data_IF_282957211181
#
_entry.id   IF_282957211181
#
_cell.length_a   1.000
_cell.length_b   1.000
_cell.length_c   1.000
_cell.angle_alpha   90.00
_cell.angle_beta   90.00
_cell.angle_gamma   90.00
#
_symmetry.space_group_name_H-M   'P 1'
#
loop_
_entity.id
_entity.type
_entity.pdbx_description
1 polymer ?
#
# COMPACT_ATOMS: atom_id res chain seq x y z
N UNK A 1 9.56 13.95 4.35
CA UNK A 1 9.70 13.98 3.17
C UNK A 1 8.75 14.35 2.60
N UNK A 2 7.55 14.81 2.43
CA UNK A 2 6.47 15.29 1.84
C UNK A 2 6.88 16.85 1.18
N UNK A 3 6.86 17.21 1.58
CA UNK A 3 7.15 18.95 1.56
C UNK A 3 9.08 19.25 0.93
N UNK A 4 9.71 17.64 0.94
CA UNK A 4 10.69 17.74 0.55
C UNK A 4 10.03 17.86 -0.99
N UNK A 5 9.46 16.61 -1.32
CA UNK A 5 9.65 16.22 -2.71
C UNK A 5 9.13 17.31 -3.05
N UNK A 6 7.53 18.12 -2.55
CA UNK A 6 6.65 19.52 -3.17
C UNK A 6 8.12 20.52 -3.78
N UNK A 7 9.35 20.55 -2.48
CA UNK A 7 10.18 21.76 -3.46
C UNK A 7 10.96 21.22 -3.92
N UNK A 8 10.88 20.25 -4.42
CA UNK A 8 12.05 19.53 -5.62
C UNK A 8 11.44 19.80 -6.45
N UNK A 9 10.21 20.42 -7.04
CA UNK A 9 9.69 20.52 -8.80
C UNK A 9 8.27 19.60 -8.10
N UNK A 10 7.96 19.01 -7.30
CA UNK A 10 6.41 18.45 -6.91
C UNK A 10 7.07 17.12 -7.39
N UNK A 11 8.23 16.44 -7.15
CA UNK A 11 7.99 14.74 -7.59
C UNK A 11 7.64 14.21 -7.02
N UNK A 12 7.04 13.20 -7.80
CA UNK A 12 6.73 11.95 -7.30
C UNK A 12 7.36 10.98 -5.94
N UNK A 13 6.26 10.91 -4.75
CA UNK A 13 6.84 10.87 -3.55
C UNK A 13 6.19 8.77 -2.99
N UNK A 14 6.88 8.29 -2.91
CA UNK A 14 6.23 7.07 -2.39
C UNK A 14 6.56 6.73 -0.91
N UNK A 15 6.33 6.74 -0.20
CA UNK A 15 5.95 6.61 1.28
C UNK A 15 5.86 4.90 1.64
N UNK A 16 6.70 4.59 1.90
CA UNK A 16 6.70 2.87 2.22
C UNK A 16 6.32 2.48 3.81
N UNK A 17 5.69 1.25 3.91
CA UNK A 17 5.35 0.43 5.27
C UNK A 17 4.94 1.49 6.36
N UNK A 18 3.81 2.24 5.84
CA UNK A 18 2.90 3.03 6.97
C UNK A 18 2.48 2.49 8.12
N UNK A 19 2.62 2.72 9.27
CA UNK A 19 2.38 2.27 10.47
C UNK A 19 1.33 2.37 11.32
N UNK A 20 1.43 4.06 11.28
CA UNK A 20 0.83 5.00 11.86
C UNK A 20 -0.43 5.89 11.71
N UNK A 21 -1.25 6.54 12.45
CA UNK A 21 -2.67 6.90 12.00
C UNK A 21 -2.06 8.60 11.66
N UNK A 22 -1.05 9.24 12.31
CA UNK A 22 -0.49 10.79 11.64
C UNK A 22 -0.03 10.55 10.84
N UNK A 23 0.69 9.49 10.46
CA UNK A 23 1.45 9.50 9.06
C UNK A 23 0.09 9.29 8.14
N UNK A 24 -0.99 8.95 8.05
CA UNK A 24 -2.07 8.96 6.87
C UNK A 24 -2.71 10.28 7.14
N UNK A 25 -2.86 10.78 8.20
CA UNK A 25 -2.99 12.32 8.21
C UNK A 25 -2.90 13.64 7.18
N UNK A 26 -1.39 13.12 7.77
CA UNK A 26 -0.23 13.81 6.41
C UNK A 26 -0.49 13.36 5.09
N UNK A 27 -1.10 12.28 4.84
CA UNK A 27 -0.85 12.06 3.57
C UNK A 27 -2.31 12.41 3.23
N UNK A 28 -2.95 12.07 4.06
CA UNK A 28 -4.75 12.82 3.20
C UNK A 28 -4.52 14.40 3.30
N UNK A 29 -3.74 15.55 3.77
CA UNK A 29 -3.54 16.28 3.55
C UNK A 29 -2.21 16.51 2.36
N UNK A 30 -1.75 15.92 2.26
CA UNK A 30 -1.03 15.88 0.73
C UNK A 30 -1.62 15.59 -0.29
N UNK A 31 -2.82 14.64 -0.33
CA UNK A 31 -4.21 14.44 -1.33
C UNK A 31 -5.22 15.80 -1.55
N UNK A 32 -5.23 16.32 -0.69
CA UNK A 32 -5.86 17.63 -0.63
C UNK A 32 -5.82 18.66 -1.42
N UNK A 33 -4.11 18.47 -1.15
CA UNK A 33 -2.83 19.52 -2.09
C UNK A 33 -2.58 19.19 -3.44
N UNK A 34 -2.73 17.98 -3.93
CA UNK A 34 -2.96 17.46 -5.14
C UNK A 34 -1.38 16.56 -5.36
N UNK A 35 -0.79 16.51 -4.28
CA UNK A 35 0.38 15.83 -4.40
C UNK A 35 0.81 14.79 -4.99
N UNK A 36 1.89 14.15 -5.84
CA UNK A 36 1.73 13.17 -6.26
C UNK A 36 2.43 12.16 -5.67
N UNK A 37 1.74 11.76 -4.18
CA UNK A 37 2.29 10.64 -3.01
C UNK A 37 1.72 9.67 -3.35
N UNK A 38 2.24 8.59 -3.46
CA UNK A 38 1.60 6.79 -2.64
C UNK A 38 1.54 6.49 -1.96
N UNK A 39 0.95 5.69 -1.08
CA UNK A 39 1.42 5.08 0.19
C UNK A 39 1.38 3.60 0.60
N UNK A 40 1.76 2.85 0.79
CA UNK A 40 2.05 1.37 1.27
C UNK A 40 2.37 1.25 2.48
N UNK A 41 1.61 0.23 2.83
CA UNK A 41 1.55 -0.55 4.14
C UNK A 41 1.60 -1.60 4.13
N UNK A 42 1.55 -2.69 5.24
CA UNK A 42 1.76 -4.55 5.17
C UNK A 42 1.20 -4.97 6.18
N UNK A 43 0.49 -6.05 5.76
CA UNK A 43 -0.22 -6.94 6.76
C UNK A 43 -0.09 -6.76 8.32
N UNK A 44 1.39 -6.67 8.37
CA UNK A 44 1.68 -6.95 10.19
C UNK A 44 0.68 -5.41 10.82
N UNK A 45 0.76 -4.27 10.00
CA UNK A 45 0.49 -3.29 10.94
C UNK A 45 -1.15 -3.22 10.91
N UNK A 46 -2.04 -4.29 9.94
CA UNK A 46 -2.93 -4.21 10.30
C UNK A 46 -3.95 -5.43 11.01
N UNK A 47 -2.87 -6.55 11.53
CA UNK A 47 -3.81 -7.31 11.84
C UNK A 47 -2.57 -7.83 13.41
N UNK A 48 -0.83 -7.00 13.58
CA UNK A 48 -0.34 -7.12 14.41
C UNK A 48 -0.66 -5.70 15.33
N UNK A 49 -0.12 -5.40 16.76
CA UNK A 49 0.06 -4.52 17.86
C UNK A 49 1.08 -4.51 18.61
N UNK A 50 1.07 -3.27 19.45
CA UNK A 50 2.63 -3.23 20.04
C UNK A 50 2.28 -4.43 21.49
N UNK A 51 0.89 -4.93 21.75
CA UNK A 51 0.75 -6.06 23.12
C UNK A 51 1.58 -7.64 22.41
N UNK A 52 2.00 -7.68 21.43
CA UNK A 52 3.23 -8.56 20.48
C UNK A 52 4.69 -8.62 21.50
N UNK A 53 4.53 -7.42 22.25
CA UNK A 53 6.01 -7.16 22.51
C UNK A 53 6.01 -7.44 24.14
N UNK A 54 4.93 -8.00 24.65
CA UNK A 54 4.76 -8.23 26.18
C UNK A 54 4.61 -10.31 26.28
N UNK A 55 4.51 -10.49 24.85
CA UNK A 55 4.81 -12.44 25.06
C UNK A 55 6.48 -12.28 24.96
N UNK A 56 6.15 -13.88 25.63
CA UNK A 56 7.20 -14.47 26.13
C UNK A 56 7.96 -14.56 24.83
N UNK A 57 7.53 -14.38 23.47
CA UNK A 57 7.99 -14.71 21.91
C UNK A 57 8.38 -13.58 21.16
N UNK A 58 8.49 -12.51 22.27
CA UNK A 58 8.23 -10.55 21.63
C UNK A 58 9.69 -10.92 20.79
N UNK A 59 10.83 -11.10 20.63
CA UNK A 59 11.66 -11.55 19.63
C UNK A 59 11.62 -11.41 18.13
N UNK A 60 10.20 -12.38 18.32
CA UNK A 60 9.57 -12.47 16.91
C UNK A 60 9.05 -11.14 16.19
N UNK A 61 8.72 -10.05 17.12
CA UNK A 61 8.05 -9.41 16.46
C UNK A 61 8.78 -8.00 16.22
N UNK A 62 10.24 -8.14 15.95
CA UNK A 62 11.19 -6.83 15.99
C UNK A 62 11.04 -6.42 15.10
N UNK A 63 10.49 -5.24 14.28
CA UNK A 63 10.76 -4.66 13.24
C UNK A 63 10.93 -3.80 12.69
N UNK A 64 11.18 -2.57 12.12
CA UNK A 64 11.07 -1.13 11.54
C UNK A 64 10.11 -0.85 10.75
N UNK A 65 9.25 -0.02 10.62
CA UNK A 65 8.78 0.62 11.92
C UNK A 65 7.85 0.25 13.05
N UNK A 66 8.11 -0.05 14.19
CA UNK A 66 7.78 -0.91 14.86
C UNK A 66 5.80 -0.95 15.07
N UNK A 67 5.45 -2.06 15.77
CA UNK A 67 4.54 -2.22 15.99
C UNK A 67 3.77 -0.97 16.90
N UNK A 68 2.66 -0.75 16.82
CA UNK A 68 1.57 0.39 17.29
C UNK A 68 0.44 0.11 18.10
N UNK A 69 0.39 0.74 18.61
CA UNK A 69 -1.55 0.50 19.93
C UNK A 69 -2.29 0.19 18.39
N UNK A 70 -3.42 -0.98 18.72
CA UNK A 70 -4.31 -1.25 17.90
C UNK A 70 -5.27 -0.34 17.06
N UNK A 71 -5.42 1.28 17.78
CA UNK A 71 -6.30 1.78 17.19
C UNK A 71 -5.43 2.31 15.65
N UNK A 72 -4.55 2.10 15.60
CA UNK A 72 -3.34 2.45 14.56
C UNK A 72 -3.73 1.50 13.47
N UNK A 73 -4.00 0.12 13.83
CA UNK A 73 -4.67 -0.91 12.69
C UNK A 73 -5.75 -0.49 12.03
N UNK A 74 -7.10 0.07 13.12
CA UNK A 74 -7.79 0.73 12.83
C UNK A 74 -8.16 1.60 11.73
N UNK A 75 -7.28 2.61 11.82
CA UNK A 75 -7.00 4.20 11.34
C UNK A 75 -6.59 3.04 9.97
N UNK A 76 -5.70 2.46 10.03
CA UNK A 76 -5.00 2.03 8.57
C UNK A 76 -6.14 0.99 8.03
N UNK A 77 -6.81 0.42 8.54
CA UNK A 77 -7.84 -0.28 7.42
C UNK A 77 -8.69 1.05 7.23
N UNK A 78 -9.19 1.78 7.86
CA UNK A 78 -10.13 2.83 7.50
C UNK A 78 -9.38 3.39 6.31
N UNK A 79 -7.63 4.06 6.20
CA UNK A 79 -7.24 4.33 5.09
C UNK A 79 -7.30 3.92 3.63
N UNK A 80 -7.54 2.24 3.98
CA UNK A 80 -7.54 0.63 2.90
C UNK A 80 -9.01 1.37 2.08
N UNK A 81 -9.42 1.50 3.18
CA UNK A 81 -11.05 1.27 2.72
C UNK A 81 -11.37 2.68 1.97
N UNK A 82 -11.32 4.01 2.28
CA UNK A 82 -11.33 5.37 2.18
C UNK A 82 -10.67 5.66 0.84
N UNK A 83 -9.49 4.88 0.71
CA UNK A 83 -8.66 4.95 -0.54
C UNK A 83 -7.36 6.10 0.13
N UNK A 84 -7.23 6.15 1.03
CA UNK A 84 -6.17 6.98 1.72
C UNK A 84 -5.02 6.01 1.78
N UNK A 85 -4.75 5.01 1.32
CA UNK A 85 -3.91 4.16 1.08
C UNK A 85 -3.75 3.26 -0.06
N UNK A 86 -2.93 3.45 -0.65
CA UNK A 86 -2.55 3.00 -2.18
C UNK A 86 -2.08 1.10 -2.67
N UNK A 87 -1.57 0.47 -1.65
CA UNK A 87 -0.88 -0.59 -1.68
C UNK A 87 -0.90 -1.33 -0.38
N UNK A 88 -1.22 -2.68 -0.51
CA UNK A 88 0.04 -3.33 0.55
C UNK A 88 0.57 -4.48 -0.08
N UNK A 89 1.97 -4.05 0.45
CA UNK A 89 2.96 -4.86 0.30
C UNK A 89 3.20 -5.32 1.59
N UNK A 90 4.80 -6.34 1.52
CA UNK A 90 5.17 -6.97 2.98
C UNK A 90 6.30 -6.95 3.65
N UNK A 91 7.28 -6.09 3.16
CA UNK A 91 8.15 -5.17 3.43
C UNK A 91 8.96 -6.79 4.18
N UNK A 92 9.11 -7.54 3.67
CA UNK A 92 9.69 -9.10 3.33
C UNK A 92 11.12 -9.46 4.17
N UNK A 93 11.06 -9.46 5.39
CA UNK A 93 12.79 -9.13 5.54
C UNK A 93 12.85 -10.47 6.52
N UNK A 94 13.22 -11.62 6.45
CA UNK A 94 12.96 -12.53 7.52
C UNK A 94 14.51 -13.40 8.03
N UNK A 95 14.43 -12.84 8.89
CA UNK A 95 15.49 -13.89 10.29
C UNK A 95 14.83 -15.27 10.99
N UNK A 96 16.02 -16.19 11.14
CA UNK A 96 15.56 -17.18 11.77
C UNK A 96 15.46 -17.23 13.23
N UNK A 97 14.78 -17.63 13.92
CA UNK A 97 15.02 -17.26 15.96
C UNK A 97 16.14 -17.81 15.61
N UNK A 98 17.16 -18.65 15.10
CA UNK A 98 18.43 -18.78 15.95
C UNK A 98 19.27 -17.80 15.61
N UNK A 99 19.10 -16.90 14.30
CA UNK A 99 19.79 -15.61 13.63
C UNK A 99 19.44 -14.34 15.02
N UNK A 100 17.92 -14.42 15.01
CA UNK A 100 17.60 -13.51 16.00
C UNK A 100 18.10 -13.22 17.58
N UNK A 101 18.45 -14.71 18.29
CA UNK A 101 19.11 -14.68 19.11
C UNK A 101 20.52 -14.76 19.44
N UNK A 102 21.39 -14.73 18.33
CA UNK A 102 22.41 -14.85 18.07
C UNK A 102 23.10 -13.31 17.92
N UNK A 103 22.25 -12.88 17.26
CA UNK A 103 22.41 -11.22 16.88
C UNK A 103 21.86 -10.26 18.10
N UNK A 104 21.19 -10.88 18.75
CA UNK A 104 20.76 -9.75 20.00
C UNK A 104 21.54 -9.72 21.08
N UNK A 105 22.14 -10.92 21.14
CA UNK A 105 22.67 -11.21 22.41
C UNK A 105 21.80 -10.65 23.91
N UNK A 106 20.44 -10.99 23.72
CA UNK A 106 19.97 -10.24 25.01
C UNK A 106 19.91 -8.60 25.03
N UNK A 107 20.23 -7.65 23.71
CA UNK A 107 20.02 -6.38 23.68
C UNK A 107 19.17 -6.37 22.20
N UNK A 108 18.03 -5.86 22.48
CA UNK A 108 16.97 -6.00 21.43
C UNK A 108 17.46 -5.04 20.09
N UNK A 109 18.15 -3.66 20.59
CA UNK A 109 18.87 -2.64 19.71
C UNK A 109 19.83 -3.09 18.52
N UNK A 110 20.10 -4.61 18.73
CA UNK A 110 21.34 -5.48 17.89
C UNK A 110 20.64 -6.14 17.53
N UNK A 111 19.24 -6.91 17.73
CA UNK A 111 18.19 -7.56 16.81
C UNK A 111 17.82 -7.33 15.31
N UNK A 112 17.90 -8.18 14.61
CA UNK A 112 17.79 -7.62 13.37
C UNK A 112 16.37 -7.15 13.10
N UNK A 113 15.81 -6.28 12.17
CA UNK A 113 14.20 -5.81 12.35
C UNK A 113 13.75 -6.39 11.06
N UNK A 114 12.81 -7.19 10.94
CA UNK A 114 11.81 -7.22 9.84
C UNK A 114 11.12 -8.60 10.33
N UNK A 115 9.88 -9.04 9.53
CA UNK A 115 9.12 -10.01 9.56
C UNK A 115 8.67 -10.71 8.07
N UNK A 116 8.39 -12.03 8.30
CA UNK A 116 8.45 -13.12 6.85
C UNK A 116 7.03 -12.41 6.56
N UNK A 117 6.43 -12.55 5.40
CA UNK A 117 5.38 -11.99 4.77
C UNK A 117 4.95 -11.97 3.47
N UNK A 118 5.84 -12.46 2.88
CA UNK A 118 5.65 -12.56 0.91
C UNK A 118 4.18 -13.96 1.06
N UNK A 119 4.29 -14.83 1.32
CA UNK A 119 3.36 -15.85 1.45
C UNK A 119 2.15 -15.44 1.73
N UNK A 120 2.12 -14.84 2.98
CA UNK A 120 0.99 -14.84 3.87
C UNK A 120 -0.04 -13.23 3.07
N UNK A 121 0.35 -12.43 2.56
CA UNK A 121 0.34 -11.29 2.11
C UNK A 121 -1.49 -11.66 1.39
N UNK A 122 -1.83 -12.37 0.76
CA UNK A 122 -2.76 -12.44 -0.18
C UNK A 122 -3.80 -12.76 0.79
N UNK A 123 -3.35 -14.22 1.30
CA UNK A 123 -4.55 -14.73 2.31
C UNK A 123 -4.74 -13.92 3.28
N UNK A 124 -3.88 -13.31 4.42
CA UNK A 124 -4.34 -12.86 5.30
C UNK A 124 -4.70 -11.42 4.88
N UNK A 125 -4.76 -10.23 3.76
CA UNK A 125 -5.89 -9.33 3.29
C UNK A 125 -7.21 -9.76 2.56
N UNK A 126 -7.13 -11.01 2.01
CA UNK A 126 -8.33 -11.37 1.53
C UNK A 126 -9.35 -12.03 2.82
N UNK A 127 -8.49 -12.97 3.59
CA UNK A 127 -9.67 -13.39 5.08
C UNK A 127 -9.87 -12.36 5.83
N UNK A 128 -9.03 -11.15 6.26
CA UNK A 128 -9.58 -10.24 7.34
C UNK A 128 -10.38 -8.97 6.57
N UNK A 129 -9.47 -8.68 5.28
CA UNK A 129 -10.40 -7.63 4.60
C UNK A 129 -11.16 -7.92 3.77
N UNK A 130 -11.19 -8.60 3.03
CA UNK A 130 -12.89 -9.38 1.63
C UNK A 130 -13.88 -9.73 2.48
N UNK A 131 -13.25 -11.06 3.26
CA UNK A 131 -14.38 -11.85 3.66
C UNK A 131 -15.26 -11.43 5.49
N UNK A 132 -14.44 -10.33 5.53
CA UNK A 132 -14.96 -9.89 6.83
C UNK A 132 -16.00 -8.60 6.43
N UNK A 133 -16.05 -8.20 4.99
CA UNK A 133 -16.46 -6.82 4.75
C UNK A 133 -15.76 -5.46 4.93
N UNK A 134 -15.09 -5.86 4.88
CA UNK A 134 -14.03 -4.43 5.52
C UNK A 134 -13.53 -3.61 4.03
N UNK A 135 -13.07 -4.48 2.94
CA UNK A 135 -13.25 -3.67 1.54
C UNK A 135 -13.83 -5.04 0.47
N UNK A 136 -14.12 -4.42 -0.65
CA UNK A 136 -14.85 -5.04 -1.93
C UNK A 136 -13.48 -6.18 -2.90
N UNK A 137 -13.89 -7.14 -3.24
CA UNK A 137 -12.84 -8.22 -4.13
C UNK A 137 -11.85 -6.62 -5.25
N UNK A 138 -12.88 -5.55 -5.81
CA UNK A 138 -11.94 -5.08 -6.56
C UNK A 138 -10.75 -4.24 -6.44
N UNK A 139 -10.95 -3.92 -4.85
CA UNK A 139 -10.25 -3.25 -3.67
C UNK A 139 -9.28 -4.18 -3.19
N UNK A 140 -9.18 -5.45 -3.01
CA UNK A 140 -8.15 -6.28 -2.70
C UNK A 140 -7.13 -5.94 -3.94
N UNK A 141 -7.64 -6.51 -4.93
CA UNK A 141 -7.05 -6.13 -6.86
C UNK A 141 -6.69 -5.02 -6.48
N UNK A 142 -6.52 -3.94 -6.41
CA UNK A 142 -6.50 -2.50 -6.71
C UNK A 142 -5.11 -2.64 -6.06
N UNK A 143 -5.28 -3.14 -4.26
CA UNK A 143 -4.32 -2.62 -3.37
C UNK A 143 -3.12 -3.74 -3.47
N UNK A 144 -3.18 -4.75 -4.30
CA UNK A 144 -2.55 -6.04 -4.63
C UNK A 144 -1.69 -5.70 -5.77
N UNK A 145 -2.26 -5.27 -6.61
CA UNK A 145 -1.39 -5.50 -8.37
C UNK A 145 -1.74 -4.49 -8.81
N UNK A 146 -2.79 -4.12 -9.45
CA UNK A 146 -3.21 -3.17 -10.34
C UNK A 146 -2.26 -1.73 -9.69
N UNK A 147 -2.97 -1.42 -8.48
CA UNK A 147 -1.77 -0.30 -7.98
C UNK A 147 -0.93 0.25 -7.87
N UNK A 148 -0.02 -1.18 -7.20
CA UNK A 148 1.15 -1.57 -7.43
C UNK A 148 2.09 -1.12 -8.86
N UNK A 149 1.14 -1.79 -9.96
CA UNK A 149 2.16 -1.85 -11.48
C UNK A 149 1.82 -0.47 -11.96
N UNK A 150 0.75 0.74 -11.57
CA UNK A 150 0.91 1.81 -11.59
C UNK A 150 2.07 2.79 -11.33
N UNK A 151 2.17 2.94 -10.07
CA UNK A 151 3.11 3.21 -9.25
C UNK A 151 4.42 2.79 -9.78
N UNK A 152 4.76 1.60 -10.26
CA UNK A 152 6.60 1.70 -10.96
C UNK A 152 6.33 1.96 -12.14
N UNK A 153 5.65 2.35 -13.08
CA UNK A 153 5.54 3.08 -14.19
C UNK A 153 6.95 3.94 -14.71
N UNK A 154 7.59 3.56 -15.76
CA UNK A 154 8.57 4.95 -16.11
C UNK A 154 7.89 5.88 -16.33
N UNK A 155 8.33 7.15 -15.32
CA UNK A 155 7.45 8.73 -15.99
C UNK A 155 7.21 9.14 -17.28
N UNK A 156 7.87 8.71 -18.19
CA UNK A 156 7.32 8.87 -19.92
C UNK A 156 5.93 8.15 -20.13
N UNK A 157 5.89 6.98 -19.60
CA UNK A 157 4.76 5.79 -19.46
C UNK A 157 3.41 6.54 -18.51
N UNK A 158 3.96 7.51 -17.87
CA UNK A 158 2.29 7.97 -17.08
C UNK A 158 1.88 8.55 -17.72
N UNK A 159 2.86 10.11 -18.19
CA UNK A 159 2.93 11.24 -19.52
C UNK A 159 2.37 10.71 -20.50
N UNK A 160 2.23 9.65 -21.07
CA UNK A 160 1.80 9.48 -22.34
C UNK A 160 -0.06 8.85 -21.72
N UNK A 161 -0.24 7.92 -20.43
CA UNK A 161 -1.43 7.62 -20.08
C UNK A 161 -1.94 8.99 -19.75
N UNK A 162 -1.77 10.27 -19.02
CA UNK A 162 -2.36 11.72 -18.61
C UNK A 162 -2.73 12.35 -20.30
N UNK A 163 -2.06 11.86 -21.06
CA UNK A 163 -2.42 12.46 -22.51
C UNK A 163 -3.55 12.06 -22.95
N UNK A 164 -4.02 10.69 -22.50
CA UNK A 164 -4.83 10.02 -23.44
C UNK A 164 -6.30 10.05 -22.73
N UNK A 165 -6.09 11.34 -21.91
CA UNK A 165 -8.09 11.56 -21.63
C UNK A 165 -8.37 12.37 -22.63
N UNK A 166 -8.69 11.81 -24.14
CA UNK A 166 -9.46 12.43 -24.80
C UNK A 166 -10.17 11.39 -25.43
N UNK A 167 -11.02 10.75 -24.29
CA UNK A 167 -12.20 9.55 -25.04
C UNK A 167 -13.23 10.64 -25.69
N UNK A 168 -13.23 10.97 -27.34
CA UNK A 168 -14.14 11.32 -28.46
C UNK A 168 -15.58 10.15 -27.81
N UNK A 169 -16.50 10.03 -27.86
CA UNK A 169 -17.54 9.90 -27.93
C UNK A 169 -18.43 10.33 -28.67
N UNK A 170 -18.88 8.91 -29.82
CA UNK A 170 -19.32 9.67 -31.33
C UNK A 170 -18.89 9.66 -32.58
N UNK A 171 -18.89 8.61 -33.14
CA UNK A 171 -20.21 8.33 -34.51
C UNK A 171 -20.32 7.15 -35.17
N UNK A 172 -21.76 6.46 -34.09
CA UNK A 172 -22.42 5.64 -35.01
C UNK A 172 -23.52 6.15 -36.18
N UNK A 173 -22.58 6.17 -37.16
CA UNK A 173 -23.60 5.68 -38.75
C UNK A 173 -23.14 4.31 -39.04
N UNK A 174 -24.67 4.07 -39.33
CA UNK A 174 -25.10 3.36 -40.12
C UNK A 174 -24.07 3.24 -41.75
N UNK A 175 -23.92 1.55 -41.93
CA UNK A 175 -23.73 1.44 -43.74
C UNK A 175 -24.84 0.10 -44.16
N UNK A 176 -26.17 0.74 -44.17
CA UNK A 176 -26.51 -0.15 -45.28
C UNK A 176 -27.90 0.98 -45.83
N UNK A 177 -27.88 0.09 -47.33
CA UNK A 177 -28.86 0.68 -48.59
C UNK A 177 -27.96 1.76 -49.52
N UNK A 178 -27.20 1.36 -50.54
CA UNK A 178 -27.50 1.79 -51.61
C UNK A 178 -27.13 1.18 -52.96
N UNK A 179 -26.84 0.32 -53.59
CA UNK A 179 -27.47 0.08 -55.10
C UNK A 179 -28.60 -0.78 -55.93
N UNK A 180 -29.55 -0.10 -55.62
CA UNK A 180 -30.57 -0.51 -57.17
C UNK A 180 -31.11 0.87 -57.59
N UNK A 181 -30.43 0.49 -58.83
CA UNK A 181 -31.28 1.23 -60.37
C UNK A 181 -30.59 1.12 -61.56
N UNK A 182 -30.92 -0.15 -62.11
CA UNK A 182 -31.33 -0.15 -64.00
C UNK A 182 -32.45 0.74 -64.36
#
# INVERSE_FOLDING_TARGET
MINLAQLAGNAPLYIVHLSNSLGLDYLRLAQTRHQPVWVETCPQYLLLDERCYEREDALQFLLSPPLRNARHNDALWCGISDGAIDVVATDHCAFSMAQRQQLSGGDFSRCPNGLPGVENRLLLLFSHGVMTGRISAERFVALTSATPAKAVRPVAEKRAAGARRRWRCGDHRSAADDHHSS
#
